data_IF_887768503734
#
_entry.id   IF_887768503734
#
_cell.length_a   1.000
_cell.length_b   1.000
_cell.length_c   1.000
_cell.angle_alpha   90.00
_cell.angle_beta   90.00
_cell.angle_gamma   90.00
#
_symmetry.space_group_name_H-M   'P 1'
#
loop_
_entity.id
_entity.type
_entity.pdbx_description
1 polymer ?
#
# COMPACT_ATOMS: atom_id res chain seq x y z
N UNK A 1 0.73 -8.61 9.95
CA UNK A 1 0.67 -9.25 8.62
C UNK A 1 -0.41 -8.65 8.21
N UNK A 2 -0.11 -8.53 6.94
CA UNK A 2 -1.24 -7.50 6.02
C UNK A 2 -1.06 -8.28 4.50
N UNK A 3 -2.12 -8.40 3.91
CA UNK A 3 -2.48 -9.09 2.49
C UNK A 3 -3.41 -8.74 1.84
N UNK A 4 -2.74 -8.28 0.65
CA UNK A 4 -4.38 -8.07 -0.40
C UNK A 4 -4.19 -8.79 -1.79
N UNK A 5 -5.15 -8.92 -2.29
CA UNK A 5 -5.01 -9.33 -3.52
C UNK A 5 -4.80 -8.11 -4.46
N UNK A 6 -4.36 -8.22 -5.93
CA UNK A 6 -3.96 -7.26 -7.19
C UNK A 6 -5.88 -7.27 -7.69
N UNK A 7 -5.91 -5.94 -8.47
CA UNK A 7 -7.22 -5.81 -8.87
C UNK A 7 -7.71 -6.80 -9.79
N UNK A 8 -6.80 -7.45 -10.86
CA UNK A 8 -6.96 -8.25 -11.41
C UNK A 8 -7.00 -9.66 -10.71
N UNK A 9 -6.65 -10.34 -9.57
CA UNK A 9 -6.89 -11.29 -8.64
C UNK A 9 -6.28 -12.31 -9.22
N UNK A 10 -4.80 -12.19 -9.76
CA UNK A 10 -4.05 -13.21 -10.36
C UNK A 10 -2.97 -13.14 -9.30
N UNK A 11 -2.71 -12.21 -8.62
CA UNK A 11 -1.79 -12.02 -7.60
C UNK A 11 -2.31 -11.69 -6.43
N UNK A 12 -1.21 -11.75 -5.30
CA UNK A 12 -1.80 -11.14 -3.95
C UNK A 12 -0.22 -10.46 -3.59
N UNK A 13 -0.04 -9.55 -2.46
CA UNK A 13 0.76 -8.70 -2.01
C UNK A 13 0.36 -9.23 -0.10
N UNK A 14 1.54 -9.81 -0.12
CA UNK A 14 1.81 -9.72 1.52
C UNK A 14 2.86 -9.09 1.79
N UNK A 15 2.83 -8.53 3.42
CA UNK A 15 3.39 -7.45 4.01
C UNK A 15 4.46 -8.85 4.94
N UNK A 16 5.72 -8.81 4.65
CA UNK A 16 6.43 -9.48 5.95
C UNK A 16 6.63 -9.12 7.27
N UNK A 17 7.18 -9.55 8.08
CA UNK A 17 8.31 -9.04 9.34
C UNK A 17 9.65 -8.85 9.26
N UNK A 18 9.93 -9.30 7.68
CA UNK A 18 11.52 -8.92 7.63
C UNK A 18 11.55 -7.43 6.91
N UNK A 19 10.18 -6.26 6.65
CA UNK A 19 10.07 -5.18 6.04
C UNK A 19 9.84 -5.55 5.10
N UNK A 20 9.90 -6.78 4.00
CA UNK A 20 9.76 -6.75 2.60
C UNK A 20 8.29 -6.56 2.38
N UNK A 21 8.00 -5.98 1.17
CA UNK A 21 6.48 -6.88 0.46
C UNK A 21 7.20 -7.87 -1.21
N UNK A 22 6.09 -8.73 -0.60
CA UNK A 22 6.06 -9.83 -1.74
C UNK A 22 4.84 -9.79 -2.70
N UNK A 23 5.19 -10.31 -4.01
CA UNK A 23 3.95 -10.51 -4.62
C UNK A 23 4.18 -12.21 -4.89
N UNK A 24 2.65 -12.38 -5.02
CA UNK A 24 2.71 -14.12 -4.92
C UNK A 24 1.57 -14.56 -6.33
N UNK A 25 1.93 -15.13 -6.92
CA UNK A 25 1.28 -15.73 -7.80
C UNK A 25 0.28 -16.63 -7.82
N UNK A 26 -0.82 -16.83 -8.08
CA UNK A 26 -2.14 -17.82 -7.89
C UNK A 26 -1.44 -19.16 -8.69
N UNK A 27 -1.06 -18.83 -9.70
CA UNK A 27 -0.48 -19.97 -10.84
C UNK A 27 0.80 -20.34 -10.80
N UNK A 28 1.19 -19.72 -9.48
CA UNK A 28 3.32 -20.43 -9.07
C UNK A 28 3.07 -19.96 -7.73
N UNK A 29 3.12 -21.30 -6.61
CA UNK A 29 2.56 -21.25 -5.72
C UNK A 29 4.01 -21.16 -5.00
N UNK A 30 4.96 -21.61 -5.24
CA UNK A 30 6.20 -22.45 -4.46
C UNK A 30 6.98 -21.09 -4.31
N UNK A 31 7.07 -19.70 -4.52
CA UNK A 31 7.94 -18.67 -4.24
C UNK A 31 7.28 -17.55 -4.78
N UNK A 32 7.76 -16.29 -3.81
CA UNK A 32 7.19 -15.34 -4.44
C UNK A 32 7.64 -14.68 -6.07
N UNK A 33 7.06 -14.04 -6.94
CA UNK A 33 7.03 -13.94 -8.72
C UNK A 33 8.06 -12.66 -8.22
N UNK A 34 7.60 -11.79 -6.80
CA UNK A 34 8.75 -10.66 -6.90
C UNK A 34 8.69 -10.33 -5.46
N UNK A 35 9.65 -9.48 -4.92
CA UNK A 35 10.04 -8.90 -3.75
C UNK A 35 10.90 -7.97 -4.20
N UNK A 36 10.40 -7.04 -2.65
CA UNK A 36 11.61 -6.02 -2.13
C UNK A 36 11.73 -5.35 -1.37
N UNK A 37 12.65 -4.87 -0.74
CA UNK A 37 13.11 -3.89 0.55
C UNK A 37 11.83 -2.79 0.71
N UNK A 38 11.27 -2.68 1.82
CA UNK A 38 10.38 -1.60 1.95
C UNK A 38 11.14 -0.42 2.39
N UNK A 39 11.17 1.22 2.24
CA UNK A 39 12.17 2.17 2.89
C UNK A 39 11.45 2.15 4.10
N UNK A 40 10.95 1.98 4.56
CA UNK A 40 10.37 1.88 6.35
C UNK A 40 9.42 0.67 6.29
N UNK A 41 9.17 0.75 8.01
CA UNK A 41 8.46 -0.28 8.29
C UNK A 41 6.90 0.23 8.29
N UNK A 42 6.54 -1.03 7.68
CA UNK A 42 4.86 -0.96 7.39
C UNK A 42 4.26 -1.77 8.52
N UNK A 43 2.85 -1.06 8.81
CA UNK A 43 2.09 -2.42 9.11
C UNK A 43 1.06 -2.71 8.36
N UNK A 44 0.09 -1.63 7.90
CA UNK A 44 -0.63 -1.92 6.79
C UNK A 44 -0.50 -1.06 5.47
N UNK A 45 -1.18 -1.65 4.82
CA UNK A 45 -0.92 -1.13 3.01
C UNK A 45 -2.19 -1.57 2.65
N UNK A 46 -2.42 -0.63 1.33
CA UNK A 46 -3.66 -0.92 0.14
C UNK A 46 -3.43 -0.32 -1.10
N UNK A 47 -3.26 -1.58 -2.44
CA UNK A 47 -3.24 -0.75 -3.29
C UNK A 47 -4.33 -0.04 -3.88
N UNK A 48 -3.93 0.94 -4.92
CA UNK A 48 -5.00 1.78 -5.86
C UNK A 48 -5.82 0.69 -6.98
N UNK A 49 -6.33 1.34 -7.38
CA UNK A 49 -7.34 0.31 -8.62
C UNK A 49 -6.79 -0.01 -9.79
N UNK A 50 -5.64 0.92 -9.87
CA UNK A 50 -4.47 0.22 -10.81
C UNK A 50 -3.60 -1.10 -10.31
N UNK A 51 -3.12 -0.74 -9.30
CA UNK A 51 -2.18 -1.79 -9.20
C UNK A 51 -1.00 -1.46 -9.05
N UNK A 52 -1.13 0.22 -9.46
CA UNK A 52 0.70 0.41 -9.57
C UNK A 52 1.20 1.20 -8.46
N UNK A 53 0.48 1.89 -7.72
CA UNK A 53 0.28 2.22 -6.66
C UNK A 53 0.16 1.94 -5.30
N UNK A 54 0.59 2.01 -4.29
CA UNK A 54 0.74 1.32 -3.01
C UNK A 54 0.21 2.66 -1.99
N UNK A 55 -0.68 2.38 -0.79
CA UNK A 55 -0.59 3.58 0.60
C UNK A 55 0.11 2.50 1.35
N UNK A 56 0.93 2.84 1.85
CA UNK A 56 1.61 2.13 2.83
C UNK A 56 1.47 2.78 3.93
N UNK A 57 1.79 2.19 5.70
CA UNK A 57 1.14 2.89 6.10
C UNK A 57 1.28 1.89 7.90
N UNK A 58 2.38 2.95 8.59
CA UNK A 58 2.64 2.43 10.03
C UNK A 58 2.98 3.51 10.83
N UNK A 59 4.11 2.71 12.03
CA UNK A 59 4.51 4.08 12.69
C UNK A 59 4.77 5.22 12.15
N UNK A 60 5.73 5.44 10.92
CA UNK A 60 6.16 6.72 10.86
C UNK A 60 5.15 7.42 9.35
N UNK A 61 3.68 6.93 9.85
CA UNK A 61 2.67 7.77 9.32
C UNK A 61 2.43 6.69 7.81
N UNK A 62 1.95 8.03 7.19
CA UNK A 62 1.51 7.00 5.33
C UNK A 62 2.19 7.84 4.39
N UNK A 63 2.20 7.11 3.52
CA UNK A 63 2.61 7.27 2.24
C UNK A 63 2.34 6.82 0.79
N UNK A 64 1.86 7.06 0.05
CA UNK A 64 1.87 7.00 -1.38
C UNK A 64 3.02 6.41 -2.52
N UNK A 65 3.21 5.40 -2.79
CA UNK A 65 4.70 4.84 -3.13
C UNK A 65 4.16 4.56 -4.83
N UNK A 66 4.83 4.32 -5.82
CA UNK A 66 4.53 4.07 -6.87
C UNK A 66 6.06 2.46 -6.57
N UNK A 67 5.16 0.85 -7.27
CA UNK A 67 5.38 0.05 -7.84
C UNK A 67 6.44 -0.33 -8.83
N UNK A 68 7.12 -0.93 -8.99
CA UNK A 68 7.67 -1.17 -10.08
C UNK A 68 8.61 -1.82 -9.96
N UNK A 69 9.08 -2.57 -11.41
CA UNK A 69 9.96 -4.07 -11.21
C UNK A 69 11.63 -3.70 -10.81
N UNK A 70 12.20 -2.76 -9.98
CA UNK A 70 13.06 -2.38 -9.47
C UNK A 70 12.73 -2.23 -7.55
N UNK A 71 11.32 -2.01 -7.45
CA UNK A 71 10.89 -1.94 -5.98
C UNK A 71 10.08 -0.86 -5.91
N UNK A 72 9.40 -0.73 -4.74
CA UNK A 72 8.97 0.54 -4.58
C UNK A 72 9.38 1.91 -3.91
N UNK A 73 8.90 3.08 -4.61
CA UNK A 73 9.26 4.24 -4.43
C UNK A 73 8.52 5.62 -4.05
N UNK A 74 8.56 6.51 -3.05
CA UNK A 74 7.63 7.52 -2.75
C UNK A 74 7.38 8.44 -3.64
N UNK A 75 5.88 8.61 -3.46
CA UNK A 75 5.88 9.89 -4.67
C UNK A 75 5.39 10.88 -3.95
N UNK A 76 3.97 10.49 -2.58
CA UNK A 76 3.99 11.33 -1.75
C UNK A 76 3.61 11.20 -0.56
N UNK A 77 3.56 11.99 0.55
CA UNK A 77 3.27 11.97 1.92
C UNK A 77 2.01 12.17 2.37
N UNK A 78 1.60 11.51 2.95
CA UNK A 78 0.23 12.13 3.71
C UNK A 78 0.30 12.29 5.10
N UNK A 79 0.77 11.45 5.80
CA UNK A 79 1.15 12.09 6.96
C UNK A 79 2.13 11.67 8.00
N UNK A 80 2.89 12.24 8.79
CA UNK A 80 4.00 11.96 9.89
C UNK A 80 3.63 11.20 11.38
N UNK A 81 2.36 11.04 11.52
CA UNK A 81 1.54 10.31 12.75
C UNK A 81 1.60 9.27 12.52
N UNK A 82 1.72 8.24 13.28
CA UNK A 82 1.42 6.67 13.20
C UNK A 82 0.52 6.27 12.43
N UNK A 83 -0.10 5.50 12.50
CA UNK A 83 -1.40 4.82 11.35
C UNK A 83 -1.57 3.38 11.73
N UNK A 84 -2.83 3.38 12.28
CA UNK A 84 -3.24 2.08 12.09
C UNK A 84 -3.87 1.20 11.22
N UNK A 85 -4.27 1.72 10.33
CA UNK A 85 -5.30 1.03 9.10
C UNK A 85 -5.12 2.19 8.32
N UNK A 86 -5.69 1.77 6.84
CA UNK A 86 -5.87 2.47 5.69
C UNK A 86 -7.15 1.77 4.72
N UNK A 87 -7.23 3.06 3.78
CA UNK A 87 -7.87 2.32 2.49
C UNK A 87 -8.00 3.26 1.37
N UNK A 88 -7.92 2.68 0.21
CA UNK A 88 -7.78 3.64 -0.59
C UNK A 88 -9.11 3.20 -1.78
N UNK A 89 -9.59 4.05 -2.37
CA UNK A 89 -11.05 3.65 -3.18
C UNK A 89 -10.78 4.37 -4.35
N UNK A 90 -11.65 4.55 -5.37
CA UNK A 90 -11.65 5.15 -6.38
C UNK A 90 -13.02 5.39 -6.71
N UNK A 91 -13.73 6.44 -6.61
CA UNK A 91 -15.36 7.03 -7.50
C UNK A 91 -15.21 8.56 -8.67
N UNK A 92 -15.37 8.49 -9.28
CA UNK A 92 -16.15 9.90 -10.25
C UNK A 92 -14.76 9.74 -10.49
N UNK A 93 -13.90 9.21 -10.76
CA UNK A 93 -12.30 9.56 -11.60
C UNK A 93 -11.32 10.34 -10.20
N UNK A 94 -11.82 10.12 -9.06
CA UNK A 94 -11.39 10.33 -8.18
C UNK A 94 -10.61 9.34 -7.05
N UNK A 95 -9.75 9.63 -7.09
CA UNK A 95 -8.53 8.57 -6.12
C UNK A 95 -9.26 9.43 -4.24
N UNK A 96 -9.43 8.29 -3.04
CA UNK A 96 -9.24 8.83 -1.72
C UNK A 96 -9.00 7.74 -1.22
N UNK A 97 -8.06 8.27 -0.14
CA UNK A 97 -7.15 7.44 0.49
C UNK A 97 -7.78 8.12 1.58
N UNK A 98 -7.97 6.92 2.51
CA UNK A 98 -8.57 7.55 4.66
C UNK A 98 -7.40 6.73 5.31
N UNK A 99 -6.95 7.12 5.75
CA UNK A 99 -6.22 6.98 7.03
C UNK A 99 -6.79 7.09 8.41
N UNK A 100 -6.34 5.94 9.18
CA UNK A 100 -6.70 6.13 10.61
C UNK A 100 -5.37 6.07 11.42
N UNK A 101 -5.28 6.71 12.75
CA UNK A 101 -4.31 7.40 13.23
C UNK A 101 -4.39 6.75 14.41
N UNK A 102 -3.22 6.40 15.44
CA UNK A 102 -3.47 5.98 16.77
C UNK A 102 -4.19 6.94 17.48
N UNK A 103 -4.18 8.26 17.48
CA UNK A 103 -4.99 9.56 18.12
C UNK A 103 -6.35 9.45 17.89
N UNK A 104 -7.07 8.34 17.15
CA UNK A 104 -8.05 8.33 17.54
C UNK A 104 -8.40 9.38 15.73
N UNK A 105 -7.60 10.15 15.39
CA UNK A 105 -8.11 10.47 14.13
C UNK A 105 -8.63 9.61 12.77
N UNK A 106 -9.89 10.16 12.08
CA UNK A 106 -9.83 9.56 10.38
C UNK A 106 -9.30 10.93 9.29
N UNK A 107 -8.71 10.80 9.09
CA UNK A 107 -7.79 11.41 7.58
C UNK A 107 -8.24 10.96 6.36
N UNK A 108 -8.68 11.99 5.22
CA UNK A 108 -9.59 11.98 4.39
C UNK A 108 -8.23 12.73 3.21
N UNK A 109 -7.72 12.07 2.32
CA UNK A 109 -6.98 12.81 0.98
C UNK A 109 -7.75 12.39 -0.25
N UNK A 110 -8.01 13.47 -0.62
CA UNK A 110 -8.64 13.66 -2.42
C UNK A 110 -7.30 13.87 -3.14
N UNK A 111 -7.24 12.72 -3.97
CA UNK A 111 -6.48 13.03 -4.97
C UNK A 111 -7.01 12.96 -6.33
N UNK A 112 -6.80 14.38 -7.06
CA UNK A 112 -7.52 14.74 -8.11
C UNK A 112 -6.41 14.37 -9.21
N UNK A 113 -7.25 13.81 -10.18
CA UNK A 113 -6.14 13.62 -11.45
C UNK A 113 -6.34 14.54 -12.42
N UNK A 114 -5.20 15.09 -13.26
CA UNK A 114 -4.92 16.25 -14.00
C UNK A 114 -6.45 16.28 -14.99
#
# INVERSE_FOLDING_TARGET
>A
TALQLTPDQNHCYSLGQDNKLYRHSFNQTKQPVWETQLPYSATCFTLDQSGQHILMCGQNGASINQISVGGVAPVLKLSSTSVAACHWANANQCGTCVTAGLDGKVKIFTLLTP
#
